data_IF_132360684688
#
_entry.id   IF_132360684688
#
_cell.length_a   1.000
_cell.length_b   1.000
_cell.length_c   1.000
_cell.angle_alpha   90.00
_cell.angle_beta   90.00
_cell.angle_gamma   90.00
#
_symmetry.space_group_name_H-M   'P 1'
#
loop_
_entity.id
_entity.type
_entity.pdbx_description
1 polymer ?
#
# COMPACT_ATOMS: atom_id res chain seq x y z
N UNK A 1 5.45 -26.07 5.94
CA UNK A 1 5.55 -24.82 5.43
C UNK A 1 3.77 -24.23 6.02
N UNK A 2 2.82 -24.97 6.57
CA UNK A 2 1.37 -24.67 7.49
C UNK A 2 1.90 -23.39 8.34
N UNK A 3 3.09 -23.94 9.59
CA UNK A 3 3.46 -23.32 10.66
C UNK A 3 4.31 -22.14 10.00
N UNK A 4 4.92 -21.74 8.79
CA UNK A 4 5.41 -20.56 8.38
C UNK A 4 4.36 -19.80 7.77
N UNK A 5 3.73 -20.20 7.74
CA UNK A 5 2.25 -19.33 7.15
C UNK A 5 0.87 -18.93 7.87
N UNK A 6 1.45 -19.63 8.91
CA UNK A 6 0.45 -19.44 10.88
C UNK A 6 1.35 -18.22 11.40
N UNK A 7 2.46 -17.87 11.17
CA UNK A 7 3.66 -17.05 11.89
C UNK A 7 3.34 -16.08 10.95
N UNK A 8 3.34 -16.21 9.95
CA UNK A 8 2.89 -14.59 8.57
C UNK A 8 1.96 -14.23 8.86
N UNK A 9 0.87 -14.93 8.80
CA UNK A 9 -0.48 -14.85 9.71
C UNK A 9 -0.38 -14.02 10.65
N UNK A 10 -0.11 -14.63 11.82
CA UNK A 10 -0.11 -14.02 13.18
C UNK A 10 0.72 -12.69 12.94
N UNK A 11 1.66 -12.32 12.58
CA UNK A 11 2.85 -11.17 12.24
C UNK A 11 1.98 -9.92 11.58
N UNK A 12 1.19 -10.08 10.75
CA UNK A 12 0.40 -9.39 9.94
C UNK A 12 -0.62 -9.41 10.41
N UNK A 13 -1.49 -10.01 11.43
CA UNK A 13 -2.56 -9.77 12.17
C UNK A 13 -2.56 -8.82 13.29
N UNK A 14 -1.74 -9.36 14.08
CA UNK A 14 -1.57 -8.85 15.48
C UNK A 14 -0.83 -8.08 15.10
N UNK A 15 0.35 -7.78 14.58
CA UNK A 15 1.28 -6.87 14.91
C UNK A 15 0.75 -5.71 13.73
N UNK A 16 0.16 -5.66 12.95
CA UNK A 16 0.12 -4.96 11.43
C UNK A 16 -1.29 -4.65 11.16
N UNK A 17 -2.09 -5.37 11.33
CA UNK A 17 -3.60 -4.99 11.45
C UNK A 17 -4.39 -3.87 11.68
N UNK A 18 -4.40 -3.89 12.73
CA UNK A 18 -4.18 -2.48 13.75
C UNK A 18 -4.09 -1.13 13.39
N UNK A 19 -2.19 -1.75 13.32
CA UNK A 19 -1.78 -0.24 12.88
C UNK A 19 -2.04 0.08 11.84
N UNK A 20 -2.38 -0.86 10.65
CA UNK A 20 -2.39 -0.33 9.63
C UNK A 20 -3.91 0.20 8.68
N UNK A 21 -4.77 -0.65 9.70
CA UNK A 21 -6.53 0.25 9.56
C UNK A 21 -6.63 1.58 9.93
N UNK A 22 -6.07 2.01 10.94
CA UNK A 22 -5.70 3.32 11.43
C UNK A 22 -5.07 4.27 10.65
N UNK A 23 -3.44 3.81 10.47
CA UNK A 23 -2.88 4.17 9.39
C UNK A 23 -2.89 4.83 8.24
N UNK A 24 -3.98 3.61 7.73
CA UNK A 24 -4.56 4.10 6.10
C UNK A 24 -5.39 5.46 6.17
N UNK A 25 -6.43 5.31 7.24
CA UNK A 25 -7.11 6.62 7.55
C UNK A 25 -6.37 7.77 7.15
N UNK A 26 -5.23 7.54 7.74
CA UNK A 26 -4.61 8.95 8.23
C UNK A 26 -3.74 9.17 6.76
N UNK A 27 -3.50 8.51 6.34
CA UNK A 27 -2.53 8.39 4.83
C UNK A 27 -3.65 8.25 3.42
N UNK A 28 -4.89 8.35 3.62
CA UNK A 28 -5.93 8.43 2.83
C UNK A 28 -6.00 10.48 2.58
N UNK A 29 -5.83 10.37 4.28
CA UNK A 29 -6.39 12.40 4.23
C UNK A 29 -4.86 13.01 4.17
N UNK A 30 -4.20 12.49 4.27
CA UNK A 30 -2.64 13.05 4.04
C UNK A 30 -2.44 13.07 2.05
N UNK A 31 -3.08 12.29 1.56
CA UNK A 31 -2.86 11.62 -0.24
C UNK A 31 -4.23 13.10 -1.03
N UNK A 32 -4.84 12.97 -0.16
CA UNK A 32 -6.18 13.83 -0.42
C UNK A 32 -5.68 15.54 -0.44
N UNK A 33 -4.84 15.42 0.64
CA UNK A 33 -4.67 16.74 1.22
C UNK A 33 -3.33 17.48 0.22
N UNK A 34 -2.47 16.39 -0.53
CA UNK A 34 -1.58 16.44 -1.29
C UNK A 34 -1.69 16.70 -2.61
N UNK A 35 -3.30 16.44 -3.12
CA UNK A 35 -3.62 16.41 -4.18
C UNK A 35 -4.18 17.23 -4.65
N UNK A 36 -4.95 17.96 -3.42
CA UNK A 36 -5.58 19.31 -3.96
C UNK A 36 -4.65 20.73 -3.82
N UNK A 37 -3.59 20.70 -2.88
CA UNK A 37 -2.16 21.25 -2.95
C UNK A 37 -1.77 21.57 -4.16
N UNK A 38 -1.22 19.82 -4.69
CA UNK A 38 -0.83 19.74 -5.89
C UNK A 38 -1.44 20.99 -7.14
N UNK A 39 -2.94 20.50 -7.27
CA UNK A 39 -3.60 20.84 -8.22
C UNK A 39 -4.03 22.60 -8.18
N UNK A 40 -4.13 23.00 -6.91
CA UNK A 40 -4.07 24.00 -6.57
C UNK A 40 -2.94 25.41 -6.91
N UNK A 41 -1.54 24.88 -6.52
CA UNK A 41 -0.40 24.89 -6.93
C UNK A 41 -0.26 25.09 -8.65
N UNK A 42 -0.91 24.29 -9.37
CA UNK A 42 -0.42 24.07 -10.64
C UNK A 42 -1.38 25.06 -11.33
N UNK A 43 -2.83 25.48 -10.89
CA UNK A 43 -3.25 26.48 -11.26
C UNK A 43 -3.13 27.88 -11.31
N UNK A 44 -2.27 28.49 -9.86
CA UNK A 44 -1.73 29.28 -9.92
C UNK A 44 -0.80 29.83 -10.42
N UNK A 45 0.51 28.66 -10.71
CA UNK A 45 0.96 28.83 -11.82
C UNK A 45 0.77 28.93 -13.66
N UNK A 46 -0.23 28.41 -13.45
CA UNK A 46 -0.61 28.78 -14.62
C UNK A 46 -1.02 30.17 -15.25
N UNK A 47 -2.05 30.55 -14.36
CA UNK A 47 -2.38 31.73 -14.09
C UNK A 47 -1.36 32.82 -14.12
N UNK A 48 -0.42 32.77 -12.88
CA UNK A 48 0.55 33.70 -12.83
C UNK A 48 1.67 33.82 -13.63
N UNK A 49 2.03 33.00 -14.36
CA UNK A 49 2.97 32.38 -16.02
C UNK A 49 2.50 32.76 -17.04
N UNK A 50 1.61 32.80 -17.48
CA UNK A 50 0.66 32.76 -18.71
C UNK A 50 -0.69 33.79 -18.77
N UNK A 51 -1.34 34.23 -17.42
CA UNK A 51 -2.22 35.28 -17.85
C UNK A 51 -1.30 36.57 -17.88
N UNK A 52 -1.33 37.48 -19.09
CA UNK A 52 -0.72 38.37 -19.03
C UNK A 52 -1.63 39.81 -18.20
N UNK A 53 -2.82 39.55 -17.39
CA UNK A 53 -3.30 40.37 -16.99
C UNK A 53 -2.63 40.06 -15.10
N UNK A 54 -2.02 38.97 -14.49
CA UNK A 54 -1.53 38.51 -13.52
C UNK A 54 -0.50 38.07 -13.70
N UNK A 55 0.00 38.29 -14.29
CA UNK A 55 1.59 38.10 -14.57
C UNK A 55 2.90 38.29 -13.78
N UNK A 56 3.21 37.44 -12.96
CA UNK A 56 4.27 37.39 -12.06
C UNK A 56 5.36 36.49 -11.69
N UNK A 57 6.73 36.89 -12.26
CA UNK A 57 7.29 36.00 -12.22
C UNK A 57 7.86 35.05 -10.90
N UNK A 58 7.71 36.33 -9.95
CA UNK A 58 8.29 35.85 -8.86
C UNK A 58 6.80 34.77 -7.76
N UNK A 59 6.00 34.99 -7.84
CA UNK A 59 4.56 34.12 -7.49
C UNK A 59 5.20 33.48 -8.29
N UNK A 60 4.86 33.27 -9.76
CA UNK A 60 4.79 32.08 -10.41
C UNK A 60 6.09 31.01 -10.36
N UNK A 61 7.49 31.55 -9.56
CA UNK A 61 8.25 30.64 -9.61
C UNK A 61 7.88 30.08 -7.68
N UNK A 62 7.31 30.71 -7.04
CA UNK A 62 7.25 29.72 -6.04
C UNK A 62 6.19 29.11 -5.99
N UNK A 63 5.29 29.52 -6.72
CA UNK A 63 4.07 27.91 -7.00
C UNK A 63 4.59 27.04 -7.66
N UNK A 64 5.60 27.22 -8.53
CA UNK A 64 6.20 26.15 -9.02
C UNK A 64 6.75 25.37 -8.16
N UNK A 65 7.58 25.67 -7.59
CA UNK A 65 8.28 24.95 -6.57
C UNK A 65 7.47 23.95 -5.61
N UNK A 66 6.00 25.03 -5.26
CA UNK A 66 5.50 24.03 -4.36
C UNK A 66 4.49 22.90 -5.19
N UNK A 67 4.60 23.55 -6.56
CA UNK A 67 3.61 22.32 -7.05
C UNK A 67 4.51 21.05 -7.28
N UNK A 68 5.94 20.85 -7.35
CA UNK A 68 7.09 20.09 -7.39
C UNK A 68 7.24 19.64 -5.97
N UNK A 69 6.92 20.28 -5.00
CA UNK A 69 7.00 19.49 -3.78
C UNK A 69 5.63 18.69 -3.20
N UNK A 70 4.88 19.06 -3.65
CA UNK A 70 3.64 18.82 -3.59
C UNK A 70 3.37 17.16 -4.49
N UNK A 71 4.12 17.02 -5.67
CA UNK A 71 3.75 16.06 -6.79
C UNK A 71 5.25 15.05 -5.87
N UNK A 72 5.61 15.02 -5.69
CA UNK A 72 6.93 14.51 -4.91
C UNK A 72 6.40 13.59 -3.63
N UNK A 73 5.90 14.14 -2.63
CA UNK A 73 5.09 13.89 -1.85
C UNK A 73 3.47 13.36 -1.54
N UNK A 74 3.15 13.35 -2.95
CA UNK A 74 2.08 12.73 -3.68
C UNK A 74 2.48 11.57 -3.95
N UNK A 75 4.13 11.25 -4.64
CA UNK A 75 4.12 10.06 -4.95
C UNK A 75 4.98 9.61 -3.74
N UNK A 76 5.27 9.76 -3.02
CA UNK A 76 5.52 8.95 -1.83
C UNK A 76 4.49 8.41 -0.72
N UNK A 77 3.32 9.66 -1.03
CA UNK A 77 2.37 8.80 -0.17
C UNK A 77 1.46 8.04 -0.65
N UNK A 78 1.47 8.14 -2.21
CA UNK A 78 0.47 6.92 -2.88
C UNK A 78 1.48 5.80 -2.76
N UNK A 79 2.98 5.27 -2.88
CA UNK A 79 3.61 4.50 -2.56
C UNK A 79 3.47 3.68 -1.28
N UNK A 80 3.19 4.81 -0.23
CA UNK A 80 2.64 4.24 1.40
C UNK A 80 1.45 3.07 1.19
N UNK A 81 0.67 4.23 0.97
CA UNK A 81 -0.81 3.42 0.39
C UNK A 81 -1.06 2.19 0.17
N UNK A 82 0.10 1.95 -1.32
CA UNK A 82 -0.02 0.83 -1.93
C UNK A 82 0.67 -0.28 -1.05
N UNK A 83 1.55 -0.10 -0.44
CA UNK A 83 2.17 -0.45 0.43
C UNK A 83 1.23 -1.25 1.51
N UNK A 84 0.43 -0.50 2.53
CA UNK A 84 -0.44 -0.62 3.13
C UNK A 84 -1.29 -1.51 2.55
N UNK A 85 -2.38 -1.53 0.93
CA UNK A 85 -3.17 -2.24 0.91
C UNK A 85 -2.20 -3.55 0.35
N UNK A 86 -1.25 -4.14 0.05
CA UNK A 86 -0.71 -4.74 -0.50
C UNK A 86 -0.50 -6.04 1.09
N UNK A 87 -0.01 -5.54 2.25
CA UNK A 87 -0.18 -6.09 3.51
C UNK A 87 -1.48 -6.73 4.09
N UNK A 88 -2.19 -5.61 3.81
CA UNK A 88 -3.78 -6.14 4.24
C UNK A 88 -4.69 -6.71 3.40
N UNK A 89 -4.21 -6.89 1.86
CA UNK A 89 -4.87 -7.84 1.23
C UNK A 89 -4.44 -9.69 1.57
N UNK A 90 -2.99 -8.94 1.73
CA UNK A 90 -2.26 -10.66 1.89
C UNK A 90 -2.79 -11.20 3.18
N UNK A 91 -2.58 -10.37 4.40
CA UNK A 91 -3.38 -10.49 5.40
C UNK A 91 -4.48 -11.22 5.53
N UNK A 92 -5.67 -10.64 4.69
CA UNK A 92 -7.08 -10.88 4.52
C UNK A 92 -7.10 -12.36 3.96
N UNK A 93 -6.02 -12.68 2.61
CA UNK A 93 -5.98 -13.75 2.42
C UNK A 93 -5.72 -14.65 2.94
N UNK A 94 -4.39 -14.72 3.91
CA UNK A 94 -4.22 -15.61 5.16
C UNK A 94 -5.54 -15.96 6.08
N UNK A 95 -5.69 -15.11 6.42
CA UNK A 95 -6.75 -15.56 7.48
C UNK A 95 -7.83 -16.42 6.72
N UNK A 96 -8.47 -15.93 5.64
CA UNK A 96 -9.66 -16.40 5.01
C UNK A 96 -8.81 -18.30 4.26
N UNK A 97 -7.77 -18.38 4.07
CA UNK A 97 -7.40 -20.06 3.43
C UNK A 97 -6.80 -20.25 4.74
N UNK A 98 -6.61 -19.88 6.18
CA UNK A 98 -6.01 -20.40 7.31
C UNK A 98 -6.82 -20.67 8.13
N UNK A 99 -8.17 -20.18 8.02
CA UNK A 99 -8.88 -20.47 9.20
C UNK A 99 -9.90 -22.13 9.09
N UNK A 100 -9.99 -22.28 10.29
CA UNK A 100 -10.62 -23.57 10.63
C UNK A 100 -12.02 -23.50 9.52
N UNK A 101 -12.63 -22.59 9.45
CA UNK A 101 -13.82 -22.51 8.73
C UNK A 101 -14.07 -22.40 6.83
N UNK A 102 -14.29 -23.05 6.96
CA UNK A 102 -14.93 -23.06 4.98
C UNK A 102 -15.24 -21.84 4.54
N UNK A 103 -14.55 -21.22 3.81
CA UNK A 103 -15.20 -19.48 2.94
C UNK A 103 -16.43 -19.93 2.60
N UNK A 104 -17.59 -18.99 2.43
CA UNK A 104 -18.58 -19.16 2.48
C UNK A 104 -18.85 -18.72 0.75
N UNK A 105 -17.61 -18.26 0.35
CA UNK A 105 -17.46 -17.82 -1.39
C UNK A 105 -15.81 -18.34 -1.87
N UNK A 106 -15.36 -18.66 -3.09
CA UNK A 106 -14.15 -18.72 -4.01
C UNK A 106 -13.34 -17.81 -2.99
N UNK A 107 -12.71 -17.96 -2.71
CA UNK A 107 -11.47 -17.00 -2.61
C UNK A 107 -10.58 -16.20 -3.76
N UNK A 108 -9.97 -15.33 -4.01
CA UNK A 108 -10.10 -15.14 -5.41
C UNK A 108 -8.84 -15.36 -4.81
N UNK A 109 -8.06 -15.41 -6.20
CA UNK A 109 -5.60 -15.62 -6.26
C UNK A 109 -5.55 -14.56 -5.58
N UNK A 110 -4.83 -14.25 -4.41
CA UNK A 110 -3.94 -13.45 -4.27
C UNK A 110 -2.64 -12.91 -5.50
N UNK A 111 -2.38 -12.09 -6.18
CA UNK A 111 -1.06 -11.70 -6.53
C UNK A 111 0.16 -11.80 -6.15
N UNK A 112 1.04 -12.51 -6.49
CA UNK A 112 2.18 -13.18 -6.69
C UNK A 112 3.19 -11.79 -5.49
N UNK A 113 3.05 -10.70 -6.64
CA UNK A 113 3.57 -9.32 -6.00
C UNK A 113 2.83 -9.16 -4.57
N UNK A 114 1.79 -9.15 -4.06
CA UNK A 114 1.31 -8.60 -2.84
C UNK A 114 2.25 -9.63 -1.33
N UNK A 115 1.54 -11.10 -2.24
CA UNK A 115 2.45 -12.12 -1.28
C UNK A 115 3.93 -12.06 -0.95
N UNK A 116 4.26 -11.87 -1.92
CA UNK A 116 5.83 -11.25 -2.22
C UNK A 116 6.50 -10.06 -1.25
N UNK A 117 6.03 -8.92 -1.38
CA UNK A 117 6.09 -7.87 -0.65
C UNK A 117 5.84 -8.09 0.67
N UNK A 118 4.67 -8.44 0.78
CA UNK A 118 4.60 -8.95 2.43
C UNK A 118 5.28 -9.48 2.90
N UNK A 119 5.50 -10.77 2.65
CA UNK A 119 6.93 -12.01 2.88
C UNK A 119 7.82 -11.16 2.96
N UNK A 120 8.48 -10.02 1.95
CA UNK A 120 9.72 -9.46 2.29
C UNK A 120 10.13 -8.58 3.75
N UNK A 121 8.83 -8.09 4.16
CA UNK A 121 8.71 -7.57 5.64
C UNK A 121 8.95 -8.73 6.80
N UNK A 122 8.21 -9.76 6.60
CA UNK A 122 8.52 -11.04 7.58
C UNK A 122 9.76 -11.78 7.69
N UNK A 123 10.08 -11.91 6.03
CA UNK A 123 11.68 -12.64 6.05
C UNK A 123 12.75 -11.69 6.66
N UNK A 124 12.76 -10.63 6.70
CA UNK A 124 13.60 -9.50 7.37
C UNK A 124 13.64 -9.83 8.77
N UNK A 125 12.75 -10.35 9.54
CA UNK A 125 12.82 -10.92 10.89
C UNK A 125 12.72 -12.57 11.05
N UNK A 126 12.18 -13.28 10.05
CA UNK A 126 12.60 -14.59 10.54
C UNK A 126 13.50 -14.98 8.96
N UNK A 127 14.36 -16.38 9.07
CA UNK A 127 14.98 -16.63 8.15
C UNK A 127 14.02 -17.80 7.89
N UNK A 128 13.63 -17.82 6.99
CA UNK A 128 12.95 -19.28 6.58
C UNK A 128 13.17 -20.12 5.86
N UNK A 129 13.69 -21.21 5.57
CA UNK A 129 14.63 -22.33 5.02
C UNK A 129 13.77 -22.53 3.58
N UNK A 130 12.54 -22.27 3.57
CA UNK A 130 11.67 -22.29 1.91
C UNK A 130 11.88 -20.77 1.44
N UNK A 131 11.77 -21.34 -0.04
CA UNK A 131 11.72 -20.26 -0.50
C UNK A 131 10.11 -19.60 -1.08
N UNK A 132 10.09 -18.29 -1.31
CA UNK A 132 9.05 -17.53 -1.26
C UNK A 132 8.01 -17.71 -2.44
N UNK A 133 8.55 -18.02 -3.74
CA UNK A 133 7.84 -18.95 -4.80
C UNK A 133 7.45 -20.18 -4.09
N UNK A 134 7.85 -21.02 -3.45
CA UNK A 134 7.19 -22.54 -3.06
C UNK A 134 6.44 -22.06 -1.56
N UNK A 135 6.48 -21.26 -0.85
CA UNK A 135 5.50 -21.05 0.15
C UNK A 135 4.18 -19.74 -0.22
N UNK A 136 4.26 -19.56 -1.46
CA UNK A 136 3.02 -18.90 -2.08
C UNK A 136 2.86 -20.22 -3.33
N UNK A 137 3.35 -21.21 -3.95
CA UNK A 137 2.46 -22.15 -4.11
C UNK A 137 1.80 -22.92 -3.76
N UNK A 138 2.61 -23.36 -2.49
CA UNK A 138 1.61 -24.01 -1.35
C UNK A 138 0.45 -23.43 -0.85
N UNK A 139 1.02 -22.23 -0.71
CA UNK A 139 -0.12 -21.36 0.24
C UNK A 139 -1.37 -21.56 -1.15
N UNK A 140 -1.34 -21.03 -2.37
CA UNK A 140 -2.09 -20.96 -2.95
C UNK A 140 -3.08 -22.70 -3.57
N UNK A 141 -1.85 -23.74 -3.76
CA UNK A 141 -2.54 -24.75 -3.99
C UNK A 141 -3.16 -25.76 -2.25
N UNK A 142 -3.01 -24.67 -1.40
CA UNK A 142 -3.82 -25.05 -0.24
C UNK A 142 -5.26 -25.07 -0.85
N UNK A 143 -5.73 -26.41 -0.83
CA UNK A 143 -7.43 -26.74 -1.13
C UNK A 143 -8.63 -26.69 0.14
N UNK A 144 -9.01 -26.42 0.19
CA UNK A 144 -10.39 -25.62 1.32
C UNK A 144 -10.99 -27.15 1.60
N UNK A 145 -10.21 -28.45 1.28
CA UNK A 145 -11.01 -29.71 1.44
C UNK A 145 -10.29 -30.67 2.33
N UNK A 146 -9.87 -30.29 3.81
CA UNK A 146 -9.94 -31.80 5.22
C UNK A 146 -11.36 -31.27 5.63
#
# INVERSE_FOLDING_TARGET
>A
MKIVLEELKEYLTNKLYFKYKFINIFISILLATWLISFIVSLILVLNYGYNNKLLNHQKCLTFAILTCISFLMLTITTVSFLWIIFHNSTASYLVLKINKYAPKKPIKKLPFLFFKLAYYSFSKKQKSQYSQKQIYEYLTSFNDYV
#
